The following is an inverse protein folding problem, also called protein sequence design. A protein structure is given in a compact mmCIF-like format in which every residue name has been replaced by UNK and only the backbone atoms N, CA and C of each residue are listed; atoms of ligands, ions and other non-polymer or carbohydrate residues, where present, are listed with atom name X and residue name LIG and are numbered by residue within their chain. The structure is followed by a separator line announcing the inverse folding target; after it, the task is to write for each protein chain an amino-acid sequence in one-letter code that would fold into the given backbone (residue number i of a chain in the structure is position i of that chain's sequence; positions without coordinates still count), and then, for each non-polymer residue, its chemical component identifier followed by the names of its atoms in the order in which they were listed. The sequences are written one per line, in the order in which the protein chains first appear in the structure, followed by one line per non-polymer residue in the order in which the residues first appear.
data_IF_506623896510
#
_entry.id   IF_506623896510
#
_cell.length_a   1.000
_cell.length_b   1.000
_cell.length_c   1.000
_cell.angle_alpha   90.00
_cell.angle_beta   90.00
_cell.angle_gamma   90.00
#
_symmetry.space_group_name_H-M   'P 1'
#
loop_
_entity.id
_entity.type
_entity.pdbx_description
1 polymer ?
#
# COMPACT_ATOMS: atom_id res chain seq x y z
N UNK A 1 -12.85 55.83 37.42
CA UNK A 1 -11.68 55.81 37.82
C UNK A 1 -10.90 54.53 37.82
N UNK A 2 -10.74 54.36 36.84
CA UNK A 2 -9.40 54.79 36.75
C UNK A 2 -8.65 53.87 37.55
N UNK A 3 -7.67 53.19 36.75
CA UNK A 3 -6.20 53.46 36.05
C UNK A 3 -5.38 51.60 35.97
N UNK A 4 -5.49 51.10 34.21
CA UNK A 4 -4.43 51.36 33.59
C UNK A 4 -3.09 50.16 34.23
N UNK A 5 -1.94 49.42 33.66
CA UNK A 5 -1.75 49.06 32.47
C UNK A 5 -1.26 48.18 32.31
N UNK A 6 -1.75 47.13 30.69
CA UNK A 6 -0.13 46.96 29.73
C UNK A 6 0.67 46.22 30.49
N UNK A 7 1.11 45.02 29.34
CA UNK A 7 2.53 44.66 29.11
C UNK A 7 2.54 43.93 28.10
N UNK A 8 3.18 44.31 27.10
CA UNK A 8 3.63 43.93 25.75
C UNK A 8 5.25 42.90 26.11
N UNK A 9 4.68 41.44 25.33
CA UNK A 9 6.10 40.98 25.05
C UNK A 9 5.71 39.99 23.41
N UNK A 10 6.33 40.91 22.39
CA UNK A 10 7.05 40.93 21.21
C UNK A 10 7.96 39.81 22.01
N UNK A 11 7.84 38.53 21.05
CA UNK A 11 9.66 37.69 20.54
C UNK A 11 9.77 37.56 19.24
N UNK A 12 10.54 38.31 18.56
CA UNK A 12 10.98 37.90 16.97
C UNK A 12 11.97 36.81 16.90
N UNK A 13 11.86 36.47 15.37
CA UNK A 13 12.49 35.62 14.87
C UNK A 13 13.75 35.33 15.46
N UNK A 14 14.31 33.56 14.89
CA UNK A 14 15.45 33.27 15.02
C UNK A 14 15.12 32.34 13.72
N UNK A 15 15.85 33.06 13.00
CA UNK A 15 15.92 32.16 11.36
C UNK A 15 17.33 31.05 11.54
N UNK A 16 17.18 30.31 11.71
CA UNK A 16 18.46 28.86 12.10
C UNK A 16 18.35 27.86 10.42
N UNK A 17 19.31 29.05 9.63
CA UNK A 17 19.76 28.06 8.27
C UNK A 17 20.90 27.53 8.84
N UNK A 18 20.76 25.88 8.57
CA UNK A 18 22.20 24.91 8.17
C UNK A 18 21.41 24.15 7.23
N UNK A 19 22.45 24.42 6.39
CA UNK A 19 23.44 23.68 5.55
C UNK A 19 23.50 22.61 4.64
N UNK A 20 22.51 22.33 3.85
CA UNK A 20 22.84 21.35 2.78
C UNK A 20 24.16 21.48 1.80
N UNK A 21 25.06 20.50 1.90
CA UNK A 21 25.80 20.24 1.16
C UNK A 21 26.18 18.87 1.36
N UNK A 22 25.74 18.16 -0.12
CA UNK A 22 26.28 17.11 -0.56
C UNK A 22 26.60 17.20 -1.87
N UNK A 23 27.97 17.05 -1.65
CA UNK A 23 29.16 17.16 -2.97
C UNK A 23 28.87 15.43 -3.62
N UNK A 24 28.75 16.64 -5.41
CA UNK A 24 28.90 15.08 -5.84
C UNK A 24 30.13 15.67 -6.96
N UNK A 25 31.28 14.10 -6.46
CA UNK A 25 32.75 14.27 -7.12
C UNK A 25 32.28 13.48 -8.44
N UNK A 26 32.70 14.55 -9.66
CA UNK A 26 33.19 14.64 -10.44
C UNK A 26 34.70 14.79 -10.47
N UNK A 27 35.09 13.15 -11.27
CA UNK A 27 36.58 13.45 -11.69
C UNK A 27 36.67 12.02 -13.01
N UNK A 28 36.61 12.65 -13.93
CA UNK A 28 37.59 12.62 -15.05
C UNK A 28 37.95 10.88 -15.10
N UNK A 29 38.40 10.39 -16.49
CA UNK A 29 39.61 10.64 -17.34
C UNK A 29 38.80 10.45 -18.89
N UNK A 30 39.54 11.18 -19.70
CA UNK A 30 39.80 10.93 -21.50
C UNK A 30 40.81 9.87 -21.40
N UNK A 31 40.13 9.05 -22.57
CA UNK A 31 41.54 8.05 -23.05
C UNK A 31 40.44 8.01 -25.06
N UNK A 32 41.35 8.56 -25.76
CA UNK A 32 41.08 8.67 -27.12
C UNK A 32 42.26 7.59 -27.89
N UNK A 33 41.89 6.53 -28.57
CA UNK A 33 42.31 5.58 -29.50
C UNK A 33 41.58 5.58 -30.64
N UNK A 34 41.81 4.87 -31.71
CA UNK A 34 41.56 5.55 -33.15
C UNK A 34 41.02 4.28 -33.73
N UNK A 35 40.25 4.44 -34.72
CA UNK A 35 39.20 3.56 -35.82
C UNK A 35 40.23 2.75 -36.46
N UNK A 36 40.21 1.19 -36.66
CA UNK A 36 40.91 0.57 -37.77
C UNK A 36 39.06 0.31 -38.80
N UNK A 37 40.16 0.33 -40.34
CA UNK A 37 39.43 0.10 -41.82
C UNK A 37 39.40 -1.24 -42.31
N UNK A 38 38.25 -1.20 -42.99
CA UNK A 38 37.82 -2.47 -43.53
C UNK A 38 38.49 -3.92 -44.17
N UNK A 39 37.74 -4.92 -43.61
CA UNK A 39 38.40 -5.91 -44.70
C UNK A 39 37.19 -6.89 -44.35
N UNK A 40 37.57 -8.03 -45.19
CA UNK A 40 36.11 -8.51 -45.89
C UNK A 40 35.97 -9.48 -45.55
N UNK A 41 34.65 -10.20 -44.97
CA UNK A 41 33.92 -11.25 -44.68
C UNK A 41 32.71 -11.69 -44.81
N UNK A 42 32.32 -12.14 -46.01
CA UNK A 42 31.05 -12.97 -46.17
C UNK A 42 30.70 -14.37 -45.55
N UNK A 43 29.83 -14.30 -44.64
CA UNK A 43 28.77 -15.36 -43.98
C UNK A 43 27.41 -15.23 -44.11
N UNK A 44 26.89 -16.32 -43.92
CA UNK A 44 25.34 -16.47 -43.71
C UNK A 44 24.49 -16.05 -42.88
N UNK A 45 23.61 -15.38 -42.15
CA UNK A 45 22.78 -14.87 -41.17
C UNK A 45 22.45 -16.03 -40.33
N UNK A 46 22.70 -16.08 -39.28
CA UNK A 46 21.94 -17.59 -38.33
C UNK A 46 20.59 -17.09 -38.50
N UNK A 47 20.07 -18.31 -38.05
CA UNK A 47 18.47 -18.60 -37.77
C UNK A 47 17.98 -17.93 -36.71
N UNK A 48 16.78 -17.11 -36.66
CA UNK A 48 16.21 -16.63 -35.77
C UNK A 48 15.63 -17.91 -35.02
N UNK A 49 15.63 -18.02 -33.73
CA UNK A 49 15.68 -18.89 -32.46
C UNK A 49 14.15 -18.54 -32.35
N UNK A 50 12.83 -18.73 -32.66
CA UNK A 50 11.79 -18.60 -31.79
C UNK A 50 11.65 -18.69 -30.10
N UNK A 51 12.17 -18.04 -29.53
CA UNK A 51 11.95 -18.14 -28.32
C UNK A 51 9.93 -17.79 -27.84
N UNK A 52 9.90 -19.01 -27.55
CA UNK A 52 8.03 -19.20 -27.51
C UNK A 52 8.28 -17.93 -26.13
N UNK A 53 7.44 -17.07 -26.55
CA UNK A 53 6.91 -16.30 -26.05
C UNK A 53 5.65 -16.80 -24.99
N UNK A 54 5.86 -17.33 -23.80
CA UNK A 54 4.72 -18.11 -22.96
C UNK A 54 3.62 -16.95 -22.52
N UNK A 55 2.44 -17.71 -23.56
CA UNK A 55 1.49 -17.18 -23.70
C UNK A 55 0.19 -17.13 -22.74
N UNK A 56 0.39 -16.59 -21.87
CA UNK A 56 0.06 -15.52 -21.08
C UNK A 56 -1.77 -16.23 -21.02
N UNK A 57 -1.72 -17.13 -19.37
CA UNK A 57 -2.85 -17.97 -20.07
C UNK A 57 -4.80 -16.88 -20.31
N UNK A 58 -5.38 -17.51 -21.54
CA UNK A 58 -6.68 -16.33 -21.42
C UNK A 58 -7.20 -15.85 -20.41
N UNK A 59 -7.98 -15.02 -19.40
CA UNK A 59 -8.23 -14.50 -18.45
C UNK A 59 -9.40 -15.55 -18.17
N UNK A 60 -9.59 -15.98 -16.91
CA UNK A 60 -10.54 -16.65 -16.51
C UNK A 60 -11.82 -16.32 -15.78
N UNK A 61 -13.21 -16.49 -16.31
CA UNK A 61 -14.48 -15.43 -15.19
C UNK A 61 -14.35 -16.32 -13.85
N UNK A 62 -13.82 -15.38 -13.14
CA UNK A 62 -13.63 -15.92 -11.82
C UNK A 62 -15.37 -15.25 -11.38
N UNK A 63 -16.02 -16.13 -10.66
CA UNK A 63 -17.19 -15.64 -9.37
C UNK A 63 -16.56 -16.03 -8.31
N UNK A 64 -16.73 -15.27 -7.21
CA UNK A 64 -16.64 -15.42 -5.85
C UNK A 64 -17.71 -15.04 -5.34
N UNK A 65 -18.30 -16.28 -4.61
CA UNK A 65 -19.10 -16.06 -3.73
C UNK A 65 -19.11 -16.05 -2.03
N UNK A 66 -19.13 -14.34 -1.78
CA UNK A 66 -18.40 -14.02 -0.24
C UNK A 66 -19.95 -13.69 0.98
N UNK A 67 -19.49 -13.95 1.88
CA UNK A 67 -20.05 -13.60 2.91
C UNK A 67 -19.32 -13.06 4.45
N UNK A 68 -19.89 -12.22 5.04
CA UNK A 68 -18.42 -11.60 6.25
C UNK A 68 -19.67 -11.13 7.15
N UNK A 69 -19.21 -11.38 8.76
CA UNK A 69 -19.98 -11.42 9.77
C UNK A 69 -19.05 -10.53 10.80
N UNK A 70 -19.59 -9.90 12.00
CA UNK A 70 -18.93 -9.61 12.82
C UNK A 70 -19.92 -9.07 13.90
N UNK A 71 -19.50 -9.32 15.13
CA UNK A 71 -19.82 -9.60 16.31
C UNK A 71 -19.31 -8.95 17.91
N UNK A 72 -19.84 -8.49 18.68
CA UNK A 72 -19.13 -7.90 19.74
C UNK A 72 -19.11 -9.00 20.94
N UNK A 73 -19.60 -9.74 20.33
CA UNK A 73 -19.32 -11.23 21.81
C UNK A 73 -20.70 -10.60 23.16
N UNK A 74 -19.99 -11.64 24.25
CA UNK A 74 -20.75 -11.14 25.45
C UNK A 74 -20.01 -10.47 26.13
N UNK A 75 -19.01 -10.23 26.36
CA UNK A 75 -17.71 -9.68 26.91
C UNK A 75 -16.97 -8.14 26.67
N UNK A 76 -16.94 -8.16 25.65
CA UNK A 76 -16.15 -6.49 24.89
C UNK A 76 -17.65 -5.88 25.11
N UNK A 77 -17.19 -4.33 25.56
CA UNK A 77 -18.18 -3.28 24.97
C UNK A 77 -18.77 -2.80 24.03
N UNK A 78 -17.11 -3.02 23.24
CA UNK A 78 -17.25 -2.11 21.38
C UNK A 78 -16.07 -3.38 20.83
N UNK A 79 -16.92 -3.63 19.43
CA UNK A 79 -16.65 -4.76 18.67
C UNK A 79 -15.57 -4.00 18.11
N UNK A 80 -14.16 -4.54 18.22
CA UNK A 80 -12.64 -3.75 17.50
C UNK A 80 -12.38 -4.40 15.88
N UNK A 81 -13.24 -5.58 15.59
CA UNK A 81 -13.07 -6.26 14.83
C UNK A 81 -13.57 -5.27 13.45
N UNK A 82 -12.86 -5.51 12.34
CA UNK A 82 -13.23 -4.59 10.93
C UNK A 82 -13.05 -5.92 9.46
N UNK A 83 -13.40 -5.98 8.91
CA UNK A 83 -13.40 -6.36 7.29
C UNK A 83 -13.78 -5.73 6.13
N UNK A 84 -13.27 -5.45 5.37
CA UNK A 84 -13.60 -5.22 3.67
C UNK A 84 -13.42 -5.87 3.05
N UNK A 85 -14.60 -6.33 1.81
CA UNK A 85 -14.72 -6.44 0.46
C UNK A 85 -14.77 -5.33 -0.28
N UNK A 86 -13.94 -5.53 -1.68
CA UNK A 86 -13.63 -4.37 -2.46
C UNK A 86 -13.69 -4.71 -3.78
N UNK A 87 -14.31 -4.44 -5.26
CA UNK A 87 -13.87 -4.65 -6.49
C UNK A 87 -12.98 -3.20 -6.83
N UNK A 88 -11.62 -3.84 -7.24
CA UNK A 88 -10.88 -2.92 -7.44
C UNK A 88 -11.04 -2.48 -8.95
N UNK A 89 -12.11 -2.94 -9.73
CA UNK A 89 -12.01 -2.71 -11.04
C UNK A 89 -13.02 -1.34 -10.95
N UNK A 90 -14.02 -1.55 -10.04
CA UNK A 90 -15.56 -0.77 -10.30
C UNK A 90 -15.36 -0.05 -8.95
N UNK A 91 -14.28 -0.03 -7.77
CA UNK A 91 -14.03 1.12 -7.03
C UNK A 91 -15.06 0.88 -6.12
N UNK A 92 -15.70 -0.56 -5.83
CA UNK A 92 -16.54 -0.46 -5.08
C UNK A 92 -16.46 -1.14 -3.94
N UNK A 93 -16.89 -0.82 -2.45
CA UNK A 93 -16.46 -1.27 -0.86
C UNK A 93 -17.36 -1.99 -0.69
N UNK A 94 -17.51 -2.88 0.35
CA UNK A 94 -18.30 -2.82 0.98
C UNK A 94 -19.20 -4.61 0.94
N UNK A 95 -20.14 -5.01 1.88
CA UNK A 95 -20.70 -6.54 2.31
C UNK A 95 -21.78 -6.58 2.56
N UNK A 96 -22.99 -6.50 1.50
CA UNK A 96 -24.17 -6.94 1.92
C UNK A 96 -24.76 -8.50 1.93
N UNK A 97 -24.67 -9.12 2.54
CA UNK A 97 -25.11 -10.49 3.59
C UNK A 97 -24.58 -11.41 2.62
N UNK A 98 -25.00 -12.46 2.36
CA UNK A 98 -24.08 -13.25 0.93
C UNK A 98 -24.38 -12.91 -0.37
N UNK A 99 -23.37 -12.43 -1.44
CA UNK A 99 -23.66 -11.76 -2.56
C UNK A 99 -22.33 -12.45 -3.75
N UNK A 100 -22.69 -12.92 -4.78
CA UNK A 100 -21.38 -12.88 -5.69
C UNK A 100 -20.80 -11.69 -5.96
N UNK A 101 -19.79 -11.71 -6.16
CA UNK A 101 -18.47 -10.93 -6.68
C UNK A 101 -17.70 -11.60 -7.75
N UNK A 102 -18.01 -11.20 -9.16
CA UNK A 102 -16.87 -11.02 -9.98
C UNK A 102 -16.03 -10.54 -9.93
N UNK A 103 -14.71 -11.46 -10.23
CA UNK A 103 -13.22 -10.91 -10.63
C UNK A 103 -13.36 -10.28 -11.27
N UNK A 104 -12.88 -8.38 -11.39
CA UNK A 104 -12.70 -7.96 -12.67
C UNK A 104 -11.11 -7.58 -12.98
N UNK A 105 -10.96 -6.95 -13.84
CA UNK A 105 -9.60 -7.27 -14.48
C UNK A 105 -7.98 -6.86 -13.16
N UNK A 106 -8.69 -5.65 -12.75
CA UNK A 106 -7.91 -4.94 -11.20
C UNK A 106 -8.00 -6.04 -10.19
N UNK A 107 -9.08 -6.72 -10.19
CA UNK A 107 -9.00 -7.89 -9.13
C UNK A 107 -9.78 -7.40 -8.11
N UNK A 108 -10.06 -8.43 -6.91
CA UNK A 108 -11.18 -8.25 -5.82
C UNK A 108 -10.05 -8.35 -4.45
N UNK A 109 -10.36 -7.61 -3.73
CA UNK A 109 -9.57 -6.95 -2.36
C UNK A 109 -10.54 -7.69 -1.22
N UNK A 110 -9.63 -8.65 -0.27
CA UNK A 110 -10.62 -8.72 1.08
C UNK A 110 -9.60 -8.53 2.32
N UNK A 111 -10.18 -8.23 2.93
CA UNK A 111 -9.21 -8.06 4.63
C UNK A 111 -10.18 -8.00 5.68
N UNK A 112 -9.48 -8.92 6.78
CA UNK A 112 -10.19 -8.61 7.91
C UNK A 112 -8.99 -8.41 9.02
N UNK A 113 -9.27 -6.98 10.13
CA UNK A 113 -8.69 -6.98 11.06
C UNK A 113 -9.14 -6.98 12.48
N UNK A 114 -7.99 -7.53 13.46
CA UNK A 114 -8.65 -7.41 14.56
C UNK A 114 -7.97 -6.50 15.71
N UNK A 115 -9.00 -5.53 15.81
CA UNK A 115 -8.11 -4.42 16.50
C UNK A 115 -7.75 -4.68 18.19
N UNK A 116 -6.70 -4.20 18.75
CA UNK A 116 -6.37 -3.91 19.85
C UNK A 116 -6.33 -2.44 20.37
N UNK A 117 -6.54 -2.61 21.62
CA UNK A 117 -5.90 -1.11 22.17
C UNK A 117 -6.91 -0.96 23.78
N UNK A 118 -6.81 -0.06 24.60
CA UNK A 118 -8.05 0.50 25.65
C UNK A 118 -9.03 1.22 24.92
N UNK A 119 -10.07 1.74 25.64
CA UNK A 119 -10.80 1.87 25.44
C UNK A 119 -11.46 2.15 23.24
N UNK A 120 -12.13 2.78 22.68
CA UNK A 120 -11.91 2.83 21.24
C UNK A 120 -11.04 2.94 20.44
N UNK A 121 -9.68 2.64 20.92
CA UNK A 121 -8.69 2.45 20.15
C UNK A 121 -8.45 1.70 19.26
N UNK A 122 -8.93 0.13 19.71
CA UNK A 122 -8.59 -0.69 18.37
C UNK A 122 -9.77 -1.12 17.85
N UNK A 123 -10.94 -0.28 17.51
CA UNK A 123 -12.20 0.09 16.62
C UNK A 123 -11.39 0.97 15.66
N UNK A 124 -10.98 2.14 16.05
CA UNK A 124 -10.20 3.04 15.85
C UNK A 124 -8.99 2.24 14.47
N UNK A 125 -8.39 1.73 15.53
CA UNK A 125 -6.64 1.14 14.39
C UNK A 125 -7.36 -0.13 13.28
N UNK A 126 -8.54 -0.99 13.47
CA UNK A 126 -8.69 -2.00 12.82
C UNK A 126 -9.60 -1.21 11.41
N UNK A 127 -9.92 -0.05 11.87
CA UNK A 127 -10.85 0.95 10.65
C UNK A 127 -9.90 1.23 9.64
N UNK A 128 -8.72 2.26 10.62
CA UNK A 128 -7.41 2.81 9.73
C UNK A 128 -6.93 2.00 9.09
N UNK A 129 -6.61 0.97 9.39
CA UNK A 129 -5.83 -0.13 8.71
C UNK A 129 -6.53 -0.76 7.32
N UNK A 130 -7.89 -1.21 7.55
CA UNK A 130 -8.87 -1.67 6.44
C UNK A 130 -9.12 -0.56 5.56
N UNK A 131 -8.98 1.08 5.93
CA UNK A 131 -9.22 1.98 4.75
C UNK A 131 -8.12 2.13 3.80
N UNK A 132 -6.76 1.94 4.70
CA UNK A 132 -5.42 2.44 3.91
C UNK A 132 -4.90 1.44 3.14
N UNK A 133 -5.22 0.19 3.74
CA UNK A 133 -4.90 -1.19 2.39
C UNK A 133 -5.85 -1.00 1.36
N UNK A 134 -6.97 -0.68 1.60
CA UNK A 134 -7.73 -0.10 0.56
C UNK A 134 -7.69 0.78 -0.59
N UNK A 135 -7.06 1.91 0.23
CA UNK A 135 -7.20 2.98 -0.55
C UNK A 135 -6.06 3.05 -1.77
N UNK A 136 -4.74 2.35 -0.70
CA UNK A 136 -3.61 1.98 -1.16
C UNK A 136 -3.87 0.57 -2.64
N UNK A 137 -4.53 -0.24 -2.08
CA UNK A 137 -4.62 -0.94 -3.16
C UNK A 137 -5.26 -0.80 -4.74
N UNK A 138 -6.34 -0.15 -4.27
CA UNK A 138 -7.06 0.73 -5.62
C UNK A 138 -6.66 1.79 -6.07
N UNK A 139 -5.52 2.84 -5.52
CA UNK A 139 -4.45 3.69 -6.31
C UNK A 139 -3.39 2.65 -6.99
N UNK A 140 -2.96 1.61 -6.04
CA UNK A 140 -1.56 0.45 -7.51
C UNK A 140 -2.44 -0.11 -8.22
N UNK A 141 -3.75 0.05 -8.66
CA UNK A 141 -5.02 -0.81 -9.01
C UNK A 141 -4.30 -1.11 -10.92
N UNK A 142 -4.24 -2.33 -11.03
CA UNK A 142 -3.68 -2.31 -12.44
C UNK A 142 -1.98 -3.27 -12.73
N UNK A 143 -2.19 -4.29 -11.57
CA UNK A 143 -0.68 -4.58 -11.24
C UNK A 143 -0.53 -5.31 -12.81
N UNK A 144 0.92 -4.84 -13.04
CA UNK A 144 1.57 -5.71 -14.20
C UNK A 144 1.74 -7.06 -14.59
N UNK A 145 2.05 -7.43 -13.02
CA UNK A 145 2.43 -9.10 -12.95
C UNK A 145 1.78 -9.17 -11.19
N UNK A 146 2.58 -10.63 -11.31
CA UNK A 146 1.97 -11.42 -9.30
C UNK A 146 3.01 -10.54 -8.57
N UNK A 147 4.48 -10.08 -8.86
CA UNK A 147 5.61 -9.71 -8.05
C UNK A 147 4.93 -8.29 -7.56
N UNK A 148 4.42 -7.20 -8.42
CA UNK A 148 4.21 -6.13 -8.52
C UNK A 148 2.72 -6.11 -7.16
N UNK A 149 2.15 -7.34 -7.42
CA UNK A 149 0.68 -7.26 -6.94
C UNK A 149 1.56 -6.96 -5.39
N UNK A 150 2.36 -8.41 -5.08
CA UNK A 150 2.72 -8.92 -3.97
C UNK A 150 3.71 -7.73 -3.30
N UNK A 151 4.28 -6.37 -4.07
CA UNK A 151 4.74 -5.22 -3.37
C UNK A 151 3.43 -4.45 -3.22
N UNK A 152 2.40 -3.88 -3.30
CA UNK A 152 1.66 -3.30 -3.64
C UNK A 152 0.76 -3.64 -2.31
N UNK A 153 0.59 -5.27 -2.03
CA UNK A 153 -0.10 -5.65 -0.59
C UNK A 153 1.07 -5.54 0.52
N UNK A 154 2.28 -5.80 0.10
CA UNK A 154 3.60 -5.01 1.16
C UNK A 154 3.50 -3.93 2.06
N UNK A 155 3.24 -2.87 0.66
CA UNK A 155 3.26 -1.47 1.13
C UNK A 155 1.87 -0.95 1.37
N UNK A 156 0.36 -1.55 1.07
CA UNK A 156 -0.66 -1.24 1.83
C UNK A 156 -0.41 -1.30 3.13
N UNK A 157 0.00 -2.76 3.87
CA UNK A 157 -0.01 -3.10 4.89
C UNK A 157 1.71 -2.03 5.77
N UNK A 158 2.85 -2.08 5.11
CA UNK A 158 3.41 -0.84 6.12
C UNK A 158 2.68 -0.03 5.96
N UNK A 159 2.06 0.83 4.77
CA UNK A 159 1.86 2.32 4.98
C UNK A 159 0.38 2.49 6.18
N UNK A 160 -0.29 1.26 5.80
CA UNK A 160 -1.28 1.06 7.62
C UNK A 160 -1.03 0.69 8.92
N UNK A 161 0.31 0.09 9.08
CA UNK A 161 1.23 0.11 10.23
C UNK A 161 2.18 1.50 10.54
N UNK A 162 2.49 1.63 9.98
CA UNK A 162 3.12 3.31 9.60
C UNK A 162 2.01 4.37 10.61
N UNK A 163 1.12 4.35 10.10
CA UNK A 163 -0.05 5.23 10.37
C UNK A 163 -0.96 5.13 11.06
N UNK A 164 -0.79 3.71 12.29
CA UNK A 164 -1.41 3.33 13.31
C UNK A 164 -0.62 3.98 14.35
N UNK A 165 1.50 3.52 13.95
CA UNK A 165 2.00 4.04 14.99
C UNK A 165 1.88 5.50 15.16
N UNK A 166 1.61 5.83 14.36
CA UNK A 166 2.20 7.73 14.35
C UNK A 166 0.93 8.00 15.01
N UNK A 167 -0.41 7.41 14.86
CA UNK A 167 -1.43 7.90 15.44
C UNK A 167 -1.18 7.51 17.32
N UNK A 168 -1.10 6.34 17.29
CA UNK A 168 -0.50 5.45 18.62
C UNK A 168 0.18 6.81 19.19
N UNK A 169 1.24 7.24 18.88
CA UNK A 169 2.46 7.99 19.57
C UNK A 169 1.76 9.08 19.64
N UNK A 170 1.30 10.09 18.45
CA UNK A 170 0.95 11.57 18.56
C UNK A 170 -0.40 11.84 19.45
N UNK A 171 -1.38 10.74 19.56
CA UNK A 171 -2.72 11.05 20.21
C UNK A 171 -2.74 10.46 21.89
N UNK A 172 -2.54 10.90 23.10
CA UNK A 172 -2.54 10.20 24.10
C UNK A 172 -4.19 9.38 23.87
N UNK A 173 -5.34 9.70 23.23
CA UNK A 173 -6.45 8.83 23.26
C UNK A 173 -6.76 7.26 22.85
N UNK A 174 -4.85 7.46 21.37
CA UNK A 174 -5.31 6.28 21.11
C UNK A 174 -3.56 5.43 21.14
N UNK A 175 -3.19 5.43 22.49
CA UNK A 175 -1.99 5.07 23.34
C UNK A 175 -2.26 3.62 23.27
N UNK A 176 -1.00 2.97 22.66
CA UNK A 176 -0.95 1.32 22.55
C UNK A 176 -2.24 0.77 21.59
N UNK A 177 -2.80 1.61 20.62
CA UNK A 177 -3.61 0.92 19.54
C UNK A 177 -3.04 0.01 18.85
N UNK A 178 -3.47 -0.77 18.28
CA UNK A 178 -2.64 -1.61 17.30
C UNK A 178 -3.97 -2.45 16.31
N UNK A 179 -3.83 -3.27 15.50
CA UNK A 179 -4.75 -4.29 15.03
C UNK A 179 -4.00 -5.13 14.37
N UNK A 180 -4.37 -6.43 13.74
CA UNK A 180 -4.00 -7.27 13.15
C UNK A 180 -4.02 -7.15 11.64
N UNK A 181 -3.86 -7.85 10.70
CA UNK A 181 -4.30 -7.65 9.12
C UNK A 181 -3.93 -8.93 8.58
N UNK A 182 -5.18 -9.65 7.93
CA UNK A 182 -5.28 -10.68 7.13
C UNK A 182 -5.76 -10.03 6.38
N UNK A 183 -5.06 -10.02 4.61
CA UNK A 183 -5.45 -9.37 3.40
C UNK A 183 -5.16 -10.22 2.85
N UNK A 184 -6.26 -10.69 1.71
CA UNK A 184 -6.51 -11.32 0.61
C UNK A 184 -6.16 -10.87 -0.89
N UNK A 185 -5.73 -10.33 -1.81
CA UNK A 185 -5.74 -9.74 -3.15
C UNK A 185 -5.92 -10.62 -4.38
N UNK A 186 -7.12 -11.04 -5.28
CA UNK A 186 -7.17 -11.86 -5.76
C UNK A 186 -7.22 -10.96 -7.42
N UNK A 187 -6.54 -11.02 -7.98
CA UNK A 187 -6.03 -11.01 -9.60
C UNK A 187 -6.35 -12.03 -10.26
N UNK A 188 -7.30 -11.84 -11.59
CA UNK A 188 -6.64 -13.35 -11.94
C UNK A 188 -6.58 -14.54 -11.58
N UNK A 189 -6.23 -15.43 -12.16
CA UNK A 189 -6.01 -16.70 -11.19
C UNK A 189 -5.22 -16.90 -9.92
N UNK A 190 -4.62 -15.59 -9.47
CA UNK A 190 -3.45 -15.16 -8.45
C UNK A 190 -4.39 -14.83 -6.91
N UNK A 191 -4.37 -15.90 -6.16
CA UNK A 191 -4.68 -15.20 -4.98
C UNK A 191 -3.55 -15.24 -3.75
N UNK A 192 -2.74 -13.70 -3.44
CA UNK A 192 -2.22 -13.51 -2.35
C UNK A 192 -2.66 -12.86 -1.26
N UNK A 193 -2.09 -13.63 -0.43
CA UNK A 193 -2.46 -13.42 1.07
C UNK A 193 -1.05 -12.74 2.06
N UNK A 194 -1.01 -11.73 2.35
CA UNK A 194 -0.55 -10.87 3.39
C UNK A 194 -1.16 -10.84 4.60
N UNK A 195 0.05 -11.05 5.81
CA UNK A 195 -0.61 -11.29 7.07
C UNK A 195 0.27 -10.43 7.72
N UNK A 196 -0.40 -10.11 9.44
CA UNK A 196 0.45 -9.35 10.36
C UNK A 196 -0.05 -9.28 11.48
#
# INVERSE_FOLDING_TARGET
MSDTASDEGAYEAGADDSDSDIVLDDDATDASVPAPSDEDATGEPPETGDEGVASTPPPRDINITLFGATDVGQLREHNEDNFIVADLTRGLRGLEGKSEWPVGPKGLLMAVCDGMGGAAAGEVASQLATDIIYDHMLAAAGHDNRDQLALDVVEGLERAGIRILDESNNNRAFRGMGTTATVAALVDDCLLLGQV
#
